data_IF_741609059963
#
_entry.id   IF_741609059963
#
_cell.length_a   1.000
_cell.length_b   1.000
_cell.length_c   1.000
_cell.angle_alpha   90.00
_cell.angle_beta   90.00
_cell.angle_gamma   90.00
#
_symmetry.space_group_name_H-M   'P 1'
#
loop_
_entity.id
_entity.type
_entity.pdbx_description
1 polymer ?
#
# COMPACT_ATOMS: atom_id res chain seq x y z
N UNK A 1 -19.59 8.10 -6.79
CA UNK A 1 -20.58 8.16 -8.01
C UNK A 1 -19.95 8.53 -8.97
N UNK A 2 -19.62 7.88 -10.32
CA UNK A 2 -18.81 8.05 -11.46
C UNK A 2 -19.77 9.04 -12.56
N UNK A 3 -19.96 9.90 -13.25
CA UNK A 3 -20.71 10.11 -14.36
C UNK A 3 -22.23 9.98 -13.46
N UNK A 4 -22.56 10.31 -12.84
CA UNK A 4 -24.04 9.79 -12.78
C UNK A 4 -24.60 8.53 -12.54
N UNK A 5 -23.20 7.20 -12.14
CA UNK A 5 -23.96 5.95 -12.00
C UNK A 5 -23.21 5.67 -10.81
N UNK A 6 -24.21 5.05 -9.67
CA UNK A 6 -23.48 4.29 -8.65
C UNK A 6 -22.21 2.78 -8.65
N UNK A 7 -21.51 3.40 -8.89
CA UNK A 7 -20.52 2.10 -8.72
C UNK A 7 -20.65 1.29 -7.16
N UNK A 8 -20.83 -0.10 -7.39
CA UNK A 8 -20.62 -0.53 -6.36
C UNK A 8 -19.30 -0.62 -5.75
N UNK A 9 -18.47 -1.28 -4.59
CA UNK A 9 -17.30 -1.27 -4.49
C UNK A 9 -17.15 -2.33 -3.47
N UNK A 10 -18.37 -2.86 -3.13
CA UNK A 10 -18.69 -4.06 -1.69
C UNK A 10 -17.88 -5.18 -2.27
N UNK A 11 -17.84 -6.19 -2.09
CA UNK A 11 -17.41 -7.39 -1.73
C UNK A 11 -17.94 -8.25 -3.13
N UNK A 12 -19.13 -8.24 -3.07
CA UNK A 12 -20.42 -8.77 -4.00
C UNK A 12 -19.80 -8.36 -5.12
N UNK A 13 -19.79 -7.39 -5.37
CA UNK A 13 -19.53 -6.49 -6.80
C UNK A 13 -18.41 -6.74 -7.43
N UNK A 14 -17.23 -6.76 -6.50
CA UNK A 14 -15.79 -6.87 -6.93
C UNK A 14 -15.85 -8.57 -7.30
N UNK A 15 -16.43 -9.33 -6.52
CA UNK A 15 -16.10 -10.79 -6.73
C UNK A 15 -17.29 -11.04 -8.21
N UNK A 16 -18.08 -10.43 -8.36
CA UNK A 16 -18.75 -10.44 -9.76
C UNK A 16 -17.88 -9.86 -10.69
N UNK A 17 -17.85 -8.56 -10.88
CA UNK A 17 -16.81 -8.32 -12.03
C UNK A 17 -15.14 -8.92 -12.06
N UNK A 18 -14.73 -9.43 -11.34
CA UNK A 18 -13.91 -10.64 -11.28
C UNK A 18 -13.86 -11.72 -12.15
N UNK A 19 -14.74 -12.27 -11.14
CA UNK A 19 -15.46 -13.29 -12.12
C UNK A 19 -14.62 -14.66 -11.35
N UNK A 20 -13.97 -14.20 -9.87
CA UNK A 20 -13.22 -15.50 -9.23
C UNK A 20 -13.55 -14.84 -7.72
N UNK A 21 -14.79 -15.24 -7.00
CA UNK A 21 -15.10 -14.94 -5.85
C UNK A 21 -13.92 -15.13 -4.87
N UNK A 22 -13.80 -14.28 -3.53
CA UNK A 22 -13.10 -14.96 -2.78
C UNK A 22 -13.23 -15.89 -1.36
N UNK A 23 -13.12 -16.64 -1.68
CA UNK A 23 -13.43 -17.73 -0.26
C UNK A 23 -13.21 -17.23 1.12
N UNK A 24 -12.83 -15.83 1.32
CA UNK A 24 -12.72 -15.58 2.62
C UNK A 24 -13.74 -15.14 3.27
N UNK A 25 -14.37 -15.48 4.52
CA UNK A 25 -15.10 -15.33 5.35
C UNK A 25 -15.40 -13.46 5.25
N UNK A 26 -16.56 -12.72 5.48
CA UNK A 26 -16.67 -11.60 5.27
C UNK A 26 -16.16 -10.72 6.59
N UNK A 27 -16.17 -11.99 7.75
CA UNK A 27 -15.35 -11.09 9.29
C UNK A 27 -13.81 -11.13 9.26
N UNK A 28 -13.29 -11.49 8.31
CA UNK A 28 -11.85 -12.30 8.29
C UNK A 28 -11.14 -11.32 7.17
N UNK A 29 -10.11 -10.90 8.15
CA UNK A 29 -9.00 -9.96 7.15
C UNK A 29 -7.68 -10.82 6.35
N UNK A 30 -7.92 -10.77 4.96
CA UNK A 30 -7.15 -11.24 4.28
C UNK A 30 -5.28 -11.47 4.74
N UNK A 31 -4.80 -12.11 4.07
CA UNK A 31 -3.56 -12.24 4.93
C UNK A 31 -2.86 -10.93 4.89
N UNK A 32 -3.16 -9.91 3.96
CA UNK A 32 -1.86 -9.05 3.62
C UNK A 32 -3.21 -8.05 4.05
N UNK A 33 -3.81 -7.75 4.86
CA UNK A 33 -4.77 -6.73 5.77
C UNK A 33 -4.55 -7.61 6.99
N UNK A 34 -3.67 -8.73 7.44
CA UNK A 34 -3.23 -9.11 8.64
C UNK A 34 -2.33 -8.80 9.15
N UNK A 35 -1.31 -8.85 7.81
CA UNK A 35 0.04 -8.64 7.97
C UNK A 35 0.56 -6.91 7.84
N UNK A 36 -1.00 -5.95 7.58
CA UNK A 36 -1.13 -4.84 7.89
C UNK A 36 -1.28 -4.22 8.93
N UNK A 37 -2.52 -5.29 9.62
CA UNK A 37 -2.63 -4.63 11.23
C UNK A 37 -1.57 -4.72 12.07
N UNK A 38 -0.72 -6.01 12.05
CA UNK A 38 0.05 -6.45 12.91
C UNK A 38 1.34 -5.35 13.06
N UNK A 39 1.38 -4.56 12.26
CA UNK A 39 2.92 -3.34 12.08
C UNK A 39 4.09 -3.69 12.46
N UNK A 40 4.37 -5.23 12.56
CA UNK A 40 5.93 -5.82 12.94
C UNK A 40 6.62 -5.92 12.03
N UNK A 41 6.75 -5.13 11.20
CA UNK A 41 7.85 -4.74 10.40
C UNK A 41 9.28 -5.29 10.62
N UNK A 42 9.42 -5.97 9.42
CA UNK A 42 11.13 -6.18 9.33
C UNK A 42 11.49 -5.09 8.87
N UNK A 43 11.98 -4.00 10.02
CA UNK A 43 12.70 -2.32 9.16
C UNK A 43 13.99 -2.75 8.47
N UNK A 44 14.85 -4.06 8.58
CA UNK A 44 15.84 -4.08 8.07
C UNK A 44 15.99 -4.78 7.03
N UNK A 45 14.96 -5.90 7.02
CA UNK A 45 14.70 -6.22 5.63
C UNK A 45 14.08 -5.24 4.43
N UNK A 46 13.12 -4.77 5.16
CA UNK A 46 12.40 -3.79 4.23
C UNK A 46 13.70 -2.20 3.90
N UNK A 47 14.41 -2.05 4.83
CA UNK A 47 15.86 -1.27 4.15
C UNK A 47 16.95 -2.03 3.04
N UNK A 48 16.99 -3.24 3.76
CA UNK A 48 18.01 -3.67 2.85
C UNK A 48 17.78 -3.98 1.26
N UNK A 49 16.00 -4.10 1.19
CA UNK A 49 15.05 -4.28 0.12
C UNK A 49 15.18 -3.31 -0.75
N UNK A 50 14.70 -2.44 0.09
CA UNK A 50 14.46 -0.89 -1.20
C UNK A 50 15.33 -0.16 -1.01
N UNK A 51 16.35 0.26 -0.55
CA UNK A 51 17.60 0.94 -0.50
C UNK A 51 18.84 1.06 -1.02
N UNK A 52 19.22 2.10 -1.22
CA UNK A 52 20.64 1.63 -2.33
C UNK A 52 21.65 1.25 -0.93
N UNK A 53 22.54 0.81 -0.82
CA UNK A 53 23.58 0.12 0.29
C UNK A 53 23.95 1.39 0.90
N UNK A 54 24.09 1.15 2.17
CA UNK A 54 24.67 2.61 3.96
C UNK A 54 23.55 3.48 3.61
N UNK A 55 21.94 3.40 2.70
CA UNK A 55 21.56 4.22 2.72
C UNK A 55 20.24 3.89 4.16
N UNK A 56 19.69 4.78 5.06
CA UNK A 56 18.81 4.51 6.19
C UNK A 56 17.16 4.78 6.22
N UNK A 57 16.81 4.00 6.82
CA UNK A 57 15.60 5.22 6.88
C UNK A 57 15.16 6.17 7.94
N UNK A 58 14.42 7.08 7.75
CA UNK A 58 14.19 8.27 8.77
C UNK A 58 13.85 7.94 10.00
N UNK A 59 14.17 7.69 11.45
CA UNK A 59 13.64 7.81 12.60
C UNK A 59 12.91 8.51 13.11
N UNK A 60 11.38 8.64 14.01
CA UNK A 60 10.75 9.20 14.67
C UNK A 60 11.79 10.30 15.57
N UNK A 61 11.66 11.14 16.48
CA UNK A 61 12.45 11.71 17.21
C UNK A 61 12.81 10.96 18.81
N UNK A 62 12.04 9.88 18.83
CA UNK A 62 12.34 8.90 19.63
C UNK A 62 12.68 8.06 19.54
N UNK A 63 13.05 7.84 17.99
CA UNK A 63 14.53 6.74 17.42
C UNK A 63 13.37 5.48 17.28
N UNK A 64 11.88 5.14 17.58
CA UNK A 64 11.71 3.70 17.82
C UNK A 64 10.52 4.02 16.58
N UNK A 65 10.05 4.49 15.42
CA UNK A 65 9.38 4.56 14.61
C UNK A 65 10.11 4.92 13.42
N UNK A 66 9.90 3.76 12.54
CA UNK A 66 10.72 4.54 10.62
C UNK A 66 9.68 5.19 10.01
N UNK A 67 9.73 6.18 10.15
CA UNK A 67 8.75 7.65 9.31
C UNK A 67 8.76 7.62 7.76
N UNK A 68 9.75 8.06 6.96
CA UNK A 68 10.45 7.65 5.67
C UNK A 68 11.73 7.43 4.94
N UNK A 69 12.14 7.06 3.84
CA UNK A 69 13.27 7.42 3.26
C UNK A 69 12.93 8.43 1.98
N UNK A 70 14.24 8.71 2.08
CA UNK A 70 14.58 9.69 0.66
C UNK A 70 14.29 9.01 -0.58
N UNK A 71 13.26 9.18 -1.59
CA UNK A 71 13.36 8.52 -3.33
C UNK A 71 14.45 8.67 -3.55
N UNK A 72 15.75 9.33 -3.05
CA UNK A 72 16.80 9.76 -3.86
C UNK A 72 17.66 8.22 -3.06
N UNK A 73 17.60 7.84 -2.27
CA UNK A 73 17.83 6.70 -1.25
C UNK A 73 17.65 5.30 -1.67
N UNK A 74 16.28 5.46 -2.51
CA UNK A 74 15.94 3.53 -2.76
C UNK A 74 16.17 3.52 -4.22
N UNK A 75 16.97 2.35 -4.15
CA UNK A 75 16.86 1.70 -5.56
C UNK A 75 16.03 2.15 -6.46
N UNK A 76 17.16 2.04 -7.78
CA UNK A 76 16.10 2.88 -9.45
C UNK A 76 14.62 1.44 -9.20
N UNK A 77 14.47 0.46 -9.12
CA UNK A 77 13.47 -0.22 -8.71
C UNK A 77 12.49 -0.05 -7.99
N UNK A 78 13.04 0.23 -6.58
CA UNK A 78 12.34 0.73 -5.75
C UNK A 78 11.19 1.68 -6.68
N UNK A 79 12.11 2.63 -6.68
CA UNK A 79 11.69 4.23 -7.41
C UNK A 79 10.32 4.15 -8.68
N UNK A 80 11.15 3.00 -9.54
CA UNK A 80 9.55 2.40 -10.40
C UNK A 80 8.33 1.68 -9.72
N UNK A 81 8.96 1.50 -8.77
CA UNK A 81 7.26 0.56 -7.97
C UNK A 81 7.01 1.44 -7.33
N UNK A 82 7.25 2.26 -6.46
CA UNK A 82 6.91 2.99 -6.08
C UNK A 82 5.68 4.52 -6.81
N UNK A 83 6.21 4.27 -8.09
CA UNK A 83 5.04 5.48 -8.73
C UNK A 83 4.79 4.23 -9.60
N UNK A 84 4.83 3.22 -10.00
CA UNK A 84 3.68 2.54 -10.03
C UNK A 84 2.27 2.73 -9.18
N UNK A 85 3.14 2.18 -7.66
CA UNK A 85 1.97 1.83 -6.70
C UNK A 85 1.23 3.35 -6.52
N UNK A 86 1.58 4.01 -6.65
CA UNK A 86 0.94 5.48 -6.16
C UNK A 86 0.30 6.28 -7.31
N UNK A 87 0.71 5.84 -8.63
CA UNK A 87 -0.12 6.69 -9.79
C UNK A 87 -1.31 5.48 -10.39
N UNK A 88 -0.95 4.68 -10.03
CA UNK A 88 -2.04 2.88 -10.59
C UNK A 88 -2.20 2.15 -9.89
N UNK A 89 -1.78 1.85 -8.52
CA UNK A 89 -2.45 1.60 -7.51
C UNK A 89 -3.67 1.48 -6.49
N UNK A 90 -2.65 2.78 -5.74
CA UNK A 90 -3.18 3.47 -4.53
C UNK A 90 -4.41 4.56 -5.31
N UNK A 91 -5.24 4.33 -4.98
CA UNK A 91 -6.58 5.29 -5.24
C UNK A 91 -5.77 6.88 -4.68
N UNK A 92 -5.19 7.32 -6.14
CA UNK A 92 -5.02 8.49 -5.71
C UNK A 92 -6.87 9.23 -5.05
N UNK A 93 -6.70 9.69 -4.24
CA UNK A 93 -8.07 10.10 -3.52
C UNK A 93 -8.28 11.58 -4.46
N UNK A 94 -9.24 11.39 -5.29
CA UNK A 94 -10.21 12.58 -5.86
C UNK A 94 -10.76 13.17 -4.73
N UNK A 95 -10.67 13.80 -3.77
CA UNK A 95 -11.57 14.51 -2.86
C UNK A 95 -11.13 16.00 -3.71
N UNK A 96 -11.90 16.16 -4.65
CA UNK A 96 -12.57 17.29 -5.68
C UNK A 96 -13.32 17.54 -4.91
N UNK A 97 -13.46 18.37 -3.48
CA UNK A 97 -14.38 18.90 -3.11
C UNK A 97 -14.57 20.44 -3.86
N UNK A 98 -15.50 20.33 -4.70
CA UNK A 98 -16.24 21.72 -5.36
C UNK A 98 -17.62 21.82 -4.72
#
# INVERSE_FOLDING_TARGET
MVRGREIRYDRDAINDYLGKPSDLPNTELCDFSRRLARGNWDVEEITQTLLREGCTLEYSASGNIPLSALRNDMTIFSQLLLLLVVHNILPSSHTSDA
#
